data_IF_659799496519
#
_entry.id   IF_659799496519
#
_cell.length_a   1.000
_cell.length_b   1.000
_cell.length_c   1.000
_cell.angle_alpha   90.00
_cell.angle_beta   90.00
_cell.angle_gamma   90.00
#
_symmetry.space_group_name_H-M   'P 1'
#
loop_
_entity.id
_entity.type
_entity.pdbx_description
1 polymer ?
#
# COMPACT_ATOMS: atom_id res chain seq x y z
N UNK A 1 -7.07 -13.01 9.12
CA UNK A 1 -6.99 -11.62 9.20
C UNK A 1 -6.65 -11.65 7.15
N UNK A 2 -7.79 -11.13 6.36
CA UNK A 2 -7.20 -11.16 5.08
C UNK A 2 -7.93 -9.44 4.52
N UNK A 3 -6.51 -8.89 4.01
CA UNK A 3 -6.54 -7.33 3.84
C UNK A 3 -6.83 -7.14 1.83
N UNK A 4 -7.88 -6.24 1.96
CA UNK A 4 -8.18 -6.24 0.63
C UNK A 4 -7.21 -5.43 0.05
N UNK A 5 -6.65 -5.44 -1.15
CA UNK A 5 -5.60 -5.01 -1.97
C UNK A 5 -6.13 -4.54 -3.24
N UNK A 6 -5.65 -3.03 -3.81
CA UNK A 6 -5.75 -2.60 -4.61
C UNK A 6 -4.48 -1.99 -5.92
N UNK A 7 -4.36 -2.87 -7.20
CA UNK A 7 -2.80 -2.34 -7.24
C UNK A 7 -3.46 -1.27 -8.65
N UNK A 8 -2.43 0.10 -8.82
CA UNK A 8 -2.83 1.09 -9.18
C UNK A 8 -1.49 0.86 -10.36
N UNK A 9 -1.28 0.69 -11.41
CA UNK A 9 -0.15 0.65 -12.26
C UNK A 9 -0.50 0.63 -13.58
N UNK A 10 0.35 1.41 -14.39
CA UNK A 10 -0.17 1.31 -16.13
C UNK A 10 0.84 -0.04 -16.78
N UNK A 11 1.51 -0.55 -16.24
CA UNK A 11 2.10 -1.63 -16.98
C UNK A 11 1.31 -3.25 -16.12
N UNK A 12 1.07 -3.93 -17.77
CA UNK A 12 0.21 -5.07 -17.44
C UNK A 12 0.93 -5.81 -16.93
N UNK A 13 2.41 -6.19 -17.27
CA UNK A 13 3.62 -7.10 -16.51
C UNK A 13 3.93 -7.03 -14.96
N UNK A 14 3.68 -5.37 -14.61
CA UNK A 14 4.01 -5.57 -13.13
C UNK A 14 2.82 -5.50 -12.56
N UNK A 15 1.32 -5.15 -13.02
CA UNK A 15 0.16 -5.41 -12.35
C UNK A 15 0.08 -7.60 -12.01
N UNK A 16 0.44 -7.83 -13.16
CA UNK A 16 0.26 -9.15 -13.04
C UNK A 16 1.69 -10.09 -12.25
N UNK A 17 2.75 -9.84 -12.27
CA UNK A 17 3.58 -9.70 -11.10
C UNK A 17 3.13 -9.32 -9.40
N UNK A 18 2.54 -8.53 -9.19
CA UNK A 18 1.72 -8.25 -8.38
C UNK A 18 0.64 -9.05 -7.75
N UNK A 19 -0.20 -9.35 -8.58
CA UNK A 19 -1.47 -10.02 -8.38
C UNK A 19 -0.75 -11.53 -8.45
N UNK A 20 0.12 -11.90 -8.77
CA UNK A 20 0.77 -13.22 -8.90
C UNK A 20 1.12 -13.51 -7.16
N UNK A 21 1.71 -12.45 -6.60
CA UNK A 21 2.42 -11.99 -5.35
C UNK A 21 1.14 -11.93 -4.21
N UNK A 22 0.11 -11.55 -4.87
CA UNK A 22 -0.65 -11.50 -3.75
C UNK A 22 -1.45 -12.90 -3.48
N UNK A 23 -1.55 -13.50 -4.70
CA UNK A 23 -1.94 -15.20 -4.57
C UNK A 23 -1.31 -16.00 -4.02
N UNK A 24 -0.03 -15.77 -3.81
CA UNK A 24 0.72 -16.83 -2.70
C UNK A 24 1.00 -16.14 -1.61
N UNK A 25 0.20 -15.45 -1.39
CA UNK A 25 0.53 -14.22 0.40
C UNK A 25 -0.90 -14.68 0.84
N UNK A 26 -1.54 -15.71 1.76
CA UNK A 26 -2.96 -16.07 1.67
C UNK A 26 -3.32 -14.85 3.19
N UNK A 27 -2.64 -13.81 3.37
CA UNK A 27 -3.59 -12.86 3.77
C UNK A 27 -3.63 -11.28 3.27
N UNK A 28 -3.71 -11.77 1.91
CA UNK A 28 -3.56 -10.62 0.69
C UNK A 28 -5.05 -11.43 -0.48
N UNK A 29 -5.87 -10.44 -0.67
CA UNK A 29 -6.99 -10.30 -1.56
C UNK A 29 -7.08 -8.99 -2.45
N UNK A 30 -6.93 -9.58 -3.50
CA UNK A 30 -6.71 -8.13 -4.78
C UNK A 30 -8.35 -7.55 -5.29
N UNK A 31 -8.47 -6.74 -5.22
CA UNK A 31 -9.55 -6.25 -6.25
C UNK A 31 -9.51 -5.85 -7.28
N UNK A 32 -8.88 -4.77 -7.63
CA UNK A 32 -8.61 -4.06 -8.61
C UNK A 32 -7.56 -3.42 -9.23
N UNK A 33 -6.61 -3.52 -10.71
CA UNK A 33 -5.55 -3.68 -11.43
C UNK A 33 -5.57 -2.50 -12.40
N UNK A 34 -6.54 -1.75 -12.70
CA UNK A 34 -7.15 -0.61 -13.49
C UNK A 34 -6.57 0.47 -12.82
N UNK A 35 -5.71 1.58 -13.39
CA UNK A 35 -5.55 3.25 -12.55
C UNK A 35 -7.21 3.20 -12.70
N UNK A 36 -7.84 3.30 -13.90
CA UNK A 36 -9.08 4.15 -14.20
C UNK A 36 -10.31 3.25 -12.86
N UNK A 37 -10.34 2.39 -13.31
CA UNK A 37 -11.16 1.93 -12.30
C UNK A 37 -11.12 2.04 -10.86
N UNK A 38 -9.85 2.06 -10.53
CA UNK A 38 -9.49 1.74 -8.91
C UNK A 38 -9.36 3.17 -8.34
N UNK A 39 -9.50 4.48 -9.40
CA UNK A 39 -9.97 5.73 -8.87
C UNK A 39 -10.89 5.81 -8.50
N UNK A 40 -12.19 4.91 -8.80
CA UNK A 40 -13.22 5.18 -8.24
C UNK A 40 -13.21 4.67 -6.80
N UNK A 41 -12.56 3.67 -6.89
CA UNK A 41 -12.61 2.44 -5.73
C UNK A 41 -12.34 2.88 -4.17
N UNK A 42 -11.02 4.17 -5.36
CA UNK A 42 -10.04 4.60 -3.79
C UNK A 42 -10.95 5.32 -3.37
N UNK A 43 -11.79 6.28 -4.31
CA UNK A 43 -12.87 7.25 -3.47
C UNK A 43 -13.86 7.04 -2.97
N UNK A 44 -14.50 5.66 -2.99
CA UNK A 44 -15.92 5.23 -2.82
C UNK A 44 -16.11 4.33 -1.91
N UNK A 45 -15.13 3.43 -1.82
CA UNK A 45 -14.55 2.29 -1.39
C UNK A 45 -13.35 2.08 -1.00
N UNK A 46 -13.71 1.23 -0.07
CA UNK A 46 -11.61 1.18 0.76
C UNK A 46 -11.59 0.20 0.65
N UNK A 47 -9.91 -0.30 -0.16
CA UNK A 47 -9.23 -0.84 0.44
C UNK A 47 -8.38 -0.78 1.93
N UNK A 48 -7.60 -1.93 1.73
CA UNK A 48 -6.86 -1.85 3.09
C UNK A 48 -5.69 -1.78 2.95
N UNK A 49 -4.91 -1.95 1.76
CA UNK A 49 -3.65 -1.60 0.85
C UNK A 49 -4.08 -1.32 -0.29
N UNK A 50 -2.95 -0.31 -0.72
CA UNK A 50 -2.80 0.16 -1.70
C UNK A 50 -1.63 -0.03 -2.64
N UNK A 51 -1.14 -0.49 -3.61
CA UNK A 51 -0.12 -0.54 -4.01
C UNK A 51 -0.62 0.07 -5.28
N UNK A 52 0.35 1.28 -5.36
CA UNK A 52 0.55 2.55 -5.87
C UNK A 52 1.38 2.75 -6.71
N UNK A 53 1.48 3.08 -8.61
CA UNK A 53 2.95 3.43 -9.12
C UNK A 53 3.04 4.59 -8.72
N UNK A 54 4.14 5.08 -8.59
CA UNK A 54 4.72 6.74 -8.71
C UNK A 54 4.24 7.11 -10.52
N UNK A 55 5.29 6.64 -11.23
CA UNK A 55 4.95 7.29 -12.55
C UNK A 55 3.79 6.38 -13.49
N UNK A 56 2.93 7.19 -13.73
CA UNK A 56 2.11 6.90 -15.21
C UNK A 56 2.19 8.17 -15.79
N UNK A 57 2.02 7.48 -17.15
CA UNK A 57 1.76 8.31 -17.71
C UNK A 57 0.64 9.46 -17.97
N UNK A 58 -0.52 9.69 -17.80
CA UNK A 58 -2.02 10.53 -17.47
C UNK A 58 -1.94 10.93 -16.23
N UNK A 59 -1.63 10.10 -14.66
CA UNK A 59 -1.34 9.87 -13.53
C UNK A 59 0.19 9.78 -12.28
N UNK A 60 0.03 10.78 -11.54
CA UNK A 60 1.36 11.02 -11.13
C UNK A 60 0.85 10.55 -9.60
N UNK A 61 1.50 9.47 -9.32
CA UNK A 61 0.98 8.37 -8.09
C UNK A 61 1.44 9.62 -6.94
N UNK A 62 2.51 9.95 -6.38
CA UNK A 62 2.27 10.99 -5.32
C UNK A 62 0.89 12.04 -5.39
N UNK A 63 0.29 12.36 -6.67
CA UNK A 63 -0.97 13.03 -6.45
C UNK A 63 -1.98 12.89 -6.21
N UNK A 64 -2.05 11.53 -6.37
CA UNK A 64 -3.00 10.46 -6.42
C UNK A 64 -2.98 10.00 -4.89
N UNK A 65 -1.72 9.73 -4.46
CA UNK A 65 -2.02 9.61 -3.09
C UNK A 65 -2.67 10.29 -1.74
N UNK A 66 -2.56 11.71 -2.41
CA UNK A 66 -3.61 12.53 -1.21
C UNK A 66 -4.88 12.54 -1.55
N UNK A 67 -5.41 11.74 -2.44
CA UNK A 67 -6.68 11.07 -2.33
C UNK A 67 -7.21 9.70 -1.64
N UNK A 68 -6.50 9.27 -1.48
CA UNK A 68 -6.62 8.29 -0.64
C UNK A 68 -6.91 8.69 0.40
N UNK A 69 -8.12 7.47 1.04
CA UNK A 69 -8.67 7.67 2.67
C UNK A 69 -7.59 7.55 3.33
N UNK A 70 -7.68 7.68 4.79
CA UNK A 70 -6.65 7.66 5.58
C UNK A 70 -6.55 6.23 6.35
N UNK A 71 -7.60 5.15 6.19
CA UNK A 71 -7.55 4.00 6.99
C UNK A 71 -6.90 3.16 5.93
N UNK A 72 -6.56 3.42 4.33
CA UNK A 72 -5.82 2.72 3.13
C UNK A 72 -4.42 3.24 3.37
N UNK A 73 -4.05 1.82 3.68
CA UNK A 73 -2.49 2.04 3.59
C UNK A 73 -1.65 2.24 2.29
N UNK A 74 -0.58 2.64 1.95
CA UNK A 74 -0.06 2.98 0.58
C UNK A 74 1.15 2.61 1.12
N UNK A 75 1.40 1.11 -0.20
CA UNK A 75 2.62 0.18 -0.41
C UNK A 75 3.08 0.87 -2.22
N UNK A 76 4.32 2.08 -2.06
CA UNK A 76 4.67 2.66 -3.26
C UNK A 76 5.38 1.60 -4.25
N UNK A 77 4.99 1.84 -5.54
CA UNK A 77 6.45 0.97 -6.17
C UNK A 77 6.67 1.92 -7.65
N UNK A 78 7.88 1.91 -8.24
CA UNK A 78 8.64 2.80 -8.66
C UNK A 78 9.63 1.82 -9.18
N UNK A 79 10.73 2.24 -10.48
CA UNK A 79 11.41 2.17 -10.89
C UNK A 79 12.79 2.90 -10.40
N UNK A 80 12.11 3.99 -9.73
CA UNK A 80 13.33 5.15 -9.63
C UNK A 80 13.47 5.28 -7.87
N UNK A 81 14.55 4.79 -7.80
CA UNK A 81 14.91 4.66 -6.11
C UNK A 81 14.67 6.74 -5.44
N UNK A 82 14.93 7.51 -6.23
CA UNK A 82 14.72 9.15 -6.08
C UNK A 82 13.61 9.21 -5.21
N UNK A 83 12.56 8.03 -5.34
CA UNK A 83 11.20 8.69 -5.06
C UNK A 83 10.87 8.17 -3.26
N UNK A 84 12.07 7.56 -2.82
CA UNK A 84 11.74 6.98 -1.88
C UNK A 84 11.93 7.76 -0.68
N UNK A 85 12.33 8.99 -1.00
CA UNK A 85 12.15 9.87 0.26
C UNK A 85 10.98 10.78 -0.15
N UNK A 86 10.28 10.65 -1.09
CA UNK A 86 9.09 11.59 -1.28
C UNK A 86 7.74 10.24 -0.46
N UNK A 87 8.02 9.25 -0.54
CA UNK A 87 6.96 8.81 -0.23
C UNK A 87 6.82 8.69 1.96
N UNK A 88 7.77 8.96 2.05
CA UNK A 88 7.85 9.55 3.32
C UNK A 88 7.08 10.75 4.20
N UNK A 89 6.94 11.42 3.24
CA UNK A 89 6.55 12.46 3.34
C UNK A 89 4.48 12.61 3.28
N UNK A 90 4.27 11.40 2.22
CA UNK A 90 2.59 10.98 2.41
C UNK A 90 3.04 9.73 3.37
N UNK A 91 3.45 9.67 4.44
CA UNK A 91 3.50 8.48 5.27
C UNK A 91 2.98 7.24 4.60
N UNK A 92 3.47 6.97 3.81
CA UNK A 92 3.09 5.66 3.14
C UNK A 92 4.38 4.35 3.76
N UNK A 93 3.47 3.52 4.02
CA UNK A 93 3.66 2.07 4.50
C UNK A 93 5.25 1.62 3.77
N UNK A 94 5.59 1.29 2.79
CA UNK A 94 6.42 0.73 2.20
C UNK A 94 6.83 1.59 0.52
N UNK A 95 7.88 0.97 0.69
CA UNK A 95 8.42 1.50 -0.77
C UNK A 95 9.13 0.59 -1.57
N UNK A 96 8.76 0.25 -2.90
CA UNK A 96 9.11 -1.11 -3.31
C UNK A 96 10.08 -0.54 -4.92
N UNK A 97 10.83 -1.20 -5.19
CA UNK A 97 11.70 -0.65 -6.38
C UNK A 97 11.65 -1.67 -7.19
N UNK A 98 11.10 -1.70 -8.29
CA UNK A 98 10.83 -2.66 -9.59
C UNK A 98 12.79 -2.80 -10.18
N UNK A 99 12.90 -4.35 -10.77
CA UNK A 99 11.89 -5.45 -10.45
C UNK A 99 11.20 -5.52 -8.90
N UNK A 100 10.43 -5.79 -8.56
CA UNK A 100 9.83 -6.02 -7.27
C UNK A 100 10.20 -7.55 -7.18
N UNK A 101 10.70 -8.10 -6.24
CA UNK A 101 11.41 -9.18 -5.66
C UNK A 101 10.02 -9.69 -4.43
N UNK A 102 10.11 -11.25 -4.87
CA UNK A 102 8.94 -11.64 -3.84
C UNK A 102 9.46 -10.95 -2.31
N UNK A 103 10.77 -11.29 -1.82
CA UNK A 103 10.86 -11.24 -0.71
C UNK A 103 11.00 -9.79 -0.24
N UNK A 104 10.91 -8.59 -0.93
CA UNK A 104 10.73 -7.71 -0.64
C UNK A 104 9.27 -7.29 -0.31
N UNK A 105 8.17 -8.38 -1.51
CA UNK A 105 6.99 -7.48 -1.65
C UNK A 105 6.74 -8.65 -0.18
N UNK A 106 6.86 -9.49 -0.11
CA UNK A 106 6.45 -10.55 1.40
C UNK A 106 6.97 -8.91 2.66
N UNK A 107 7.85 -8.99 2.60
CA UNK A 107 8.23 -7.83 3.93
C UNK A 107 7.44 -6.91 4.15
N UNK A 108 6.89 -6.00 2.94
CA UNK A 108 6.11 -5.06 3.22
C UNK A 108 5.03 -5.85 3.44
N UNK A 109 3.97 -6.66 2.42
CA UNK A 109 2.73 -7.50 2.98
C UNK A 109 2.87 -7.66 4.50
N UNK A 110 4.17 -8.04 5.20
CA UNK A 110 3.83 -8.39 6.52
C UNK A 110 4.08 -7.00 7.28
N UNK A 111 4.37 -5.87 7.09
CA UNK A 111 4.57 -4.63 7.42
C UNK A 111 2.90 -4.31 7.35
N UNK A 112 1.93 -4.24 6.62
CA UNK A 112 0.97 -4.01 6.62
C UNK A 112 -0.08 -4.71 7.54
N UNK A 113 0.06 -5.56 7.10
CA UNK A 113 -0.50 -7.08 8.61
C UNK A 113 -0.15 -7.10 9.90
N UNK A 114 0.53 -6.50 9.98
CA UNK A 114 1.20 -5.68 11.87
C UNK A 114 0.63 -4.97 12.04
N UNK A 115 0.40 -4.00 11.01
CA UNK A 115 0.00 -2.81 10.74
C UNK A 115 -1.24 -2.57 11.32
N UNK A 116 -2.51 -3.49 10.45
CA UNK A 116 -3.48 -3.53 10.86
C UNK A 116 -3.96 -4.31 12.26
N UNK A 117 -3.58 -5.38 12.38
CA UNK A 117 -3.46 -6.34 13.88
C UNK A 117 -2.96 -5.35 14.97
N UNK A 118 -2.58 -4.37 14.83
CA UNK A 118 -2.16 -3.17 15.62
C UNK A 118 -3.38 -2.38 15.98
N UNK A 119 -3.69 -1.66 14.87
CA UNK A 119 -4.78 -0.83 14.54
C UNK A 119 -6.28 -1.05 15.01
N UNK A 120 -6.42 -2.48 15.23
CA UNK A 120 -7.58 -3.46 15.78
C UNK A 120 -7.58 -3.79 17.29
N UNK A 121 -6.63 -3.49 17.74
CA UNK A 121 -6.33 -3.79 19.14
C UNK A 121 -6.66 -2.71 19.97
N UNK A 122 -7.84 -2.70 20.73
CA UNK A 122 -8.12 -1.41 21.71
C UNK A 122 -7.16 -1.20 22.98
N UNK A 123 -6.47 -1.78 23.42
CA UNK A 123 -5.86 -1.92 24.43
C UNK A 123 -4.26 -1.17 23.93
N UNK A 124 -3.98 -1.80 22.76
CA UNK A 124 -2.62 -1.04 22.20
C UNK A 124 -2.90 0.44 22.18
N UNK A 125 -4.15 0.85 21.95
CA UNK A 125 -4.56 2.54 21.49
C UNK A 125 -4.51 3.32 23.05
N UNK A 126 -4.66 2.43 24.22
CA UNK A 126 -4.72 3.63 25.42
C UNK A 126 -3.04 3.19 25.58
N UNK A 127 -2.40 1.81 25.49
CA UNK A 127 -1.15 2.01 25.64
C UNK A 127 -0.37 3.17 25.68
N UNK A 128 -0.13 3.16 23.98
CA UNK A 128 0.04 4.10 23.25
C UNK A 128 -0.03 5.38 23.74
N UNK A 129 -0.75 6.34 24.62
CA UNK A 129 -0.87 7.88 24.88
C UNK A 129 -0.73 7.40 25.73
N UNK A 130 -0.33 6.18 26.55
CA UNK A 130 0.27 6.33 28.04
C UNK A 130 2.04 6.47 28.30
N UNK A 131 2.48 6.18 27.79
CA UNK A 131 3.91 5.74 27.52
C UNK A 131 4.59 6.44 26.82
N UNK A 132 3.76 6.58 25.62
CA UNK A 132 4.77 7.46 25.49
C UNK A 132 5.31 9.17 25.84
N UNK A 133 5.03 8.85 26.38
CA UNK A 133 5.16 9.57 27.07
C UNK A 133 6.40 9.28 27.75
N UNK A 134 6.47 9.00 27.81
CA UNK A 134 7.18 8.97 28.28
C UNK A 134 7.74 8.82 28.41
N UNK A 135 7.67 9.22 27.89
CA UNK A 135 8.43 9.33 28.09
C UNK A 135 8.85 9.20 27.94
#
# INVERSE_FOLDING_TARGET
MNLSCIIVDDEPLAIRLLENFIERTPFLKASFTDSVAAMQSITNDSADVLFLDIQMPDMNGMELSHMVPSHTRIIFTTAFKEYAFDSYEVNALDFLLKPIRYNKFLAAAEKAKKWFEMALQPQNNQHTTVFLKVD
#
